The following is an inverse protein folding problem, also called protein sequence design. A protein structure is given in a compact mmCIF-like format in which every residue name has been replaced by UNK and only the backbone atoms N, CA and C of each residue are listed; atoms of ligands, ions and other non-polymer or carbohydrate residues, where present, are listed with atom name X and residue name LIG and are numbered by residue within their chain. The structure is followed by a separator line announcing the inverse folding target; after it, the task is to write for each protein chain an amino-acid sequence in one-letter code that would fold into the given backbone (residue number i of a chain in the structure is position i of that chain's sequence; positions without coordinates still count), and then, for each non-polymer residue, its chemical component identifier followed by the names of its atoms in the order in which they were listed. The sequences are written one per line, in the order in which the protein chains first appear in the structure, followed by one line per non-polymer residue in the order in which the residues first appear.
data_IF_422402617031
#
_entry.id   IF_422402617031
#
_cell.length_a   1.000
_cell.length_b   1.000
_cell.length_c   1.000
_cell.angle_alpha   90.00
_cell.angle_beta   90.00
_cell.angle_gamma   90.00
#
_symmetry.space_group_name_H-M   'P 1'
#
loop_
_entity.id
_entity.type
_entity.pdbx_description
1 polymer ?
#
# COMPACT_ATOMS: atom_id res chain seq x y z
N UNK A 1 15.02 2.54 -3.40
CA UNK A 1 15.71 0.63 -3.06
C UNK A 1 15.88 0.38 -4.94
N UNK A 2 16.61 -0.66 -5.12
CA UNK A 2 17.01 -1.17 -6.24
C UNK A 2 15.92 -2.55 -6.56
N UNK A 3 15.73 -3.11 -7.70
CA UNK A 3 15.22 -4.32 -8.16
C UNK A 3 15.38 -5.48 -7.31
N UNK A 4 16.66 -5.77 -7.09
CA UNK A 4 17.61 -6.97 -6.32
C UNK A 4 17.04 -6.95 -5.22
N UNK A 5 17.09 -5.72 -4.36
CA UNK A 5 16.98 -5.49 -3.22
C UNK A 5 15.67 -5.28 -2.82
N UNK A 6 14.03 -4.99 -3.71
CA UNK A 6 13.14 -5.00 -3.84
C UNK A 6 12.59 -6.55 -3.77
N UNK A 7 13.27 -7.08 -4.60
CA UNK A 7 13.14 -9.12 -5.01
C UNK A 7 13.86 -9.31 -3.88
N UNK A 8 14.41 -9.25 -2.92
CA UNK A 8 15.03 -9.69 -1.88
C UNK A 8 14.04 -9.58 -0.40
N UNK A 9 13.53 -8.63 -0.21
CA UNK A 9 12.72 -8.08 0.60
C UNK A 9 11.19 -8.74 0.46
N UNK A 10 10.50 -8.66 -1.22
CA UNK A 10 9.08 -9.39 -1.26
C UNK A 10 9.32 -10.83 -1.02
N UNK A 11 10.17 -11.38 -1.58
CA UNK A 11 10.85 -13.02 -1.50
C UNK A 11 9.97 -13.77 0.13
N UNK A 12 10.59 -12.63 0.89
CA UNK A 12 10.27 -13.65 2.30
C UNK A 12 8.54 -13.91 2.50
N UNK A 13 8.01 -12.93 1.60
CA UNK A 13 6.38 -13.28 1.92
C UNK A 13 5.81 -14.32 0.66
N UNK A 14 4.18 -14.46 1.42
CA UNK A 14 3.91 -15.29 0.46
C UNK A 14 3.33 -14.77 -0.94
N UNK A 15 3.91 -15.38 -1.66
CA UNK A 15 3.77 -14.80 -3.45
C UNK A 15 2.68 -14.55 -4.03
N UNK A 16 1.72 -15.17 -3.28
CA UNK A 16 -0.04 -14.78 -3.54
C UNK A 16 -0.42 -13.40 -2.80
N UNK A 17 -0.08 -13.26 -1.70
CA UNK A 17 -0.02 -11.47 -1.13
C UNK A 17 -0.15 -10.65 -1.87
N UNK A 18 -1.17 -9.71 -2.15
CA UNK A 18 -1.29 -8.70 -3.23
C UNK A 18 -0.81 -7.95 -2.99
N UNK A 19 0.50 -6.56 -3.76
CA UNK A 19 0.90 -5.45 -3.52
C UNK A 19 0.23 -4.50 -3.74
N UNK A 20 0.35 -2.95 -3.03
CA UNK A 20 -0.44 -2.17 -2.99
C UNK A 20 0.66 -0.68 -2.93
N UNK A 21 0.42 0.16 -3.98
CA UNK A 21 1.33 1.25 -3.94
C UNK A 21 0.33 2.81 -3.12
N UNK A 22 1.16 4.12 -2.75
CA UNK A 22 0.30 5.10 -2.06
C UNK A 22 0.03 5.56 -3.37
N UNK A 23 -1.45 6.50 -3.17
CA UNK A 23 -1.93 7.26 -3.88
C UNK A 23 -1.27 8.12 -4.26
N UNK A 24 -1.79 9.24 -5.39
CA UNK A 24 -0.83 10.22 -6.08
C UNK A 24 -1.14 11.28 -6.54
N UNK A 25 -0.46 11.96 -5.52
CA UNK A 25 -0.11 13.37 -6.09
C UNK A 25 0.89 13.89 -7.26
N UNK A 26 1.48 12.71 -8.50
CA UNK A 26 2.06 12.90 -9.28
C UNK A 26 3.59 13.18 -8.96
N UNK A 27 4.24 12.89 -8.10
CA UNK A 27 5.56 12.56 -8.09
C UNK A 27 6.06 11.54 -7.11
N UNK A 28 7.34 11.02 -7.50
CA UNK A 28 7.47 9.60 -7.08
C UNK A 28 8.95 9.30 -6.25
N UNK A 29 8.99 9.27 -5.15
CA UNK A 29 9.86 8.63 -4.51
C UNK A 29 10.49 7.13 -4.67
N UNK A 30 11.63 7.48 -4.12
CA UNK A 30 12.23 5.94 -3.80
C UNK A 30 11.32 4.91 -3.03
N UNK A 31 11.34 3.97 -3.66
CA UNK A 31 10.82 2.66 -2.47
C UNK A 31 12.13 2.93 -1.52
N UNK A 32 11.08 3.26 -0.24
CA UNK A 32 11.89 3.35 1.35
C UNK A 32 11.05 2.55 2.63
N UNK A 33 9.87 2.18 2.32
CA UNK A 33 8.93 1.16 3.47
C UNK A 33 8.44 0.13 2.46
N UNK A 34 8.35 -0.97 2.78
CA UNK A 34 8.12 -2.64 2.73
C UNK A 34 7.31 -2.97 4.15
N UNK A 35 5.75 -2.87 4.14
CA UNK A 35 4.92 -3.08 5.23
C UNK A 35 3.97 -4.09 4.85
N UNK A 36 3.49 -5.23 6.22
CA UNK A 36 2.70 -5.56 6.30
C UNK A 36 1.14 -4.84 6.59
N UNK A 37 0.05 -4.94 5.89
CA UNK A 37 -1.17 -3.84 6.28
C UNK A 37 -2.98 -5.24 5.75
N UNK A 38 -3.63 -4.60 6.72
CA UNK A 38 -4.52 -5.26 6.37
C UNK A 38 -5.50 -4.45 6.37
N UNK A 39 -6.12 -4.32 5.20
CA UNK A 39 -7.36 -3.30 4.80
C UNK A 39 -8.30 -3.92 3.80
N UNK A 40 -9.53 -3.31 3.27
CA UNK A 40 -10.46 -3.53 2.47
C UNK A 40 -9.89 -3.01 1.26
N UNK A 41 -10.35 -4.03 0.36
CA UNK A 41 -10.48 -4.08 -0.84
C UNK A 41 -11.48 -3.19 -1.81
N UNK A 42 -11.35 -2.29 -2.63
CA UNK A 42 -12.20 -1.81 -3.86
C UNK A 42 -13.40 -1.23 -2.79
N UNK A 43 -12.97 -0.27 -1.72
CA UNK A 43 -13.96 0.05 -0.99
C UNK A 43 -14.15 1.96 -1.57
N UNK A 44 -12.99 2.67 -2.09
CA UNK A 44 -13.12 3.80 -2.23
C UNK A 44 -13.62 4.20 -3.89
N UNK A 45 -14.56 5.01 -3.84
CA UNK A 45 -15.26 4.95 -5.20
C UNK A 45 -14.54 6.14 -6.22
N UNK A 46 -13.71 7.29 -5.30
CA UNK A 46 -12.92 8.34 -5.57
C UNK A 46 -11.51 8.11 -5.47
N UNK A 47 -11.20 8.24 -7.10
CA UNK A 47 -9.79 7.84 -7.68
C UNK A 47 -8.52 8.95 -6.92
N UNK A 48 -8.85 9.70 -6.30
CA UNK A 48 -7.70 10.37 -5.19
C UNK A 48 -7.46 9.73 -4.25
N UNK A 49 -8.47 9.02 -3.58
CA UNK A 49 -7.88 8.41 -2.25
C UNK A 49 -7.44 6.51 -3.06
N UNK A 50 -7.14 6.52 -3.86
CA UNK A 50 -6.86 5.50 -4.24
C UNK A 50 -8.20 4.02 -3.93
N UNK A 51 -8.25 2.97 -4.75
CA UNK A 51 -9.31 2.13 -4.54
C UNK A 51 -9.37 1.14 -3.28
N UNK A 52 -8.28 1.23 -2.29
CA UNK A 52 -8.75 0.47 -1.27
C UNK A 52 -8.43 1.39 0.01
N UNK A 53 -9.06 0.34 1.15
CA UNK A 53 -9.07 1.66 2.30
C UNK A 53 -8.74 0.70 3.53
N UNK A 54 -7.71 1.61 3.86
CA UNK A 54 -7.30 1.21 5.24
C UNK A 54 -8.33 1.82 6.18
N UNK A 55 -8.25 1.44 7.81
CA UNK A 55 -9.28 1.95 9.02
C UNK A 55 -8.80 3.07 9.28
N UNK A 56 -7.72 4.18 9.09
CA UNK A 56 -7.18 4.72 10.05
C UNK A 56 -7.98 6.32 9.04
N UNK A 57 -8.26 6.02 7.50
CA UNK A 57 -8.90 7.18 7.09
C UNK A 57 -9.96 6.56 6.51
N UNK A 58 -11.21 5.40 6.40
CA UNK A 58 -12.49 5.39 6.89
C UNK A 58 -12.73 5.18 8.26
N UNK A 59 -13.88 6.13 8.33
CA UNK A 59 -14.30 6.37 9.43
C UNK A 59 -14.76 4.96 10.12
N UNK A 60 -15.09 4.49 9.16
CA UNK A 60 -15.63 2.69 9.88
C UNK A 60 -15.59 1.62 8.58
N UNK A 61 -14.97 0.51 9.44
CA UNK A 61 -15.19 -0.55 8.04
C UNK A 61 -16.19 -0.40 6.72
N UNK A 62 -15.82 -0.42 5.58
CA UNK A 62 -16.91 -1.43 5.08
C UNK A 62 -17.76 -2.68 5.37
N UNK A 63 -19.16 -2.66 5.38
CA UNK A 63 -19.70 -3.63 5.72
C UNK A 63 -19.63 -4.95 4.83
N UNK A 64 -19.36 -6.04 5.59
CA UNK A 64 -19.38 -7.27 4.20
C UNK A 64 -17.94 -7.49 3.82
N UNK A 65 -17.19 -6.45 3.82
CA UNK A 65 -15.85 -6.25 2.61
C UNK A 65 -14.90 -7.05 3.75
N UNK A 66 -14.76 -7.78 3.99
CA UNK A 66 -13.44 -9.01 4.63
C UNK A 66 -11.97 -7.88 4.48
N UNK A 67 -11.20 -7.84 5.67
CA UNK A 67 -10.07 -7.89 5.91
C UNK A 67 -8.65 -8.29 4.40
N UNK A 68 -8.05 -7.90 4.15
CA UNK A 68 -7.01 -8.73 3.31
C UNK A 68 -5.77 -8.49 3.68
N UNK A 69 -4.58 -9.06 3.77
CA UNK A 69 -3.61 -8.67 4.24
C UNK A 69 -2.94 -8.31 3.06
N UNK A 70 -1.74 -7.41 2.87
CA UNK A 70 -1.26 -7.28 1.73
C UNK A 70 0.27 -6.47 1.97
N UNK A 71 1.21 -6.34 0.90
CA UNK A 71 2.28 -6.00 1.21
C UNK A 71 2.43 -4.20 0.33
N UNK A 72 1.86 -3.39 1.65
CA UNK A 72 2.37 -2.16 1.07
C UNK A 72 3.97 -1.60 0.32
N UNK A 73 3.93 -0.59 -0.29
CA UNK A 73 5.17 -0.07 -1.02
C UNK A 73 4.97 1.17 -0.64
N UNK A 74 5.79 2.09 0.17
CA UNK A 74 5.57 3.22 0.38
C UNK A 74 7.20 3.70 -0.01
N UNK A 75 7.48 5.50 -0.03
CA UNK A 75 8.43 5.89 -0.12
C UNK A 75 8.32 7.52 0.41
N UNK A 76 9.23 7.90 1.33
CA UNK A 76 9.31 8.73 1.37
C UNK A 76 10.43 10.00 0.85
N UNK A 77 9.54 11.01 0.55
CA UNK A 77 10.42 12.15 -0.01
C UNK A 77 11.71 12.52 0.82
N UNK A 78 12.62 12.17 0.46
CA UNK A 78 13.85 12.37 0.78
C UNK A 78 14.51 13.85 1.13
N UNK A 79 14.21 14.49 -0.06
CA UNK A 79 14.49 16.18 0.14
C UNK A 79 13.13 16.89 0.13
N UNK A 80 12.48 16.26 0.77
CA UNK A 80 11.44 17.70 1.94
C UNK A 80 11.61 17.09 2.90
N UNK A 81 12.01 18.65 3.38
CA UNK A 81 12.17 19.05 4.83
C UNK A 81 10.78 19.18 5.71
#
# INVERSE_FOLDING_TARGET
MKIQQLIEMLSQFDPDTPVVIQGYEAGYNSISIIEQKSIQMNVNPEHFYGAHGPTDHQPEPVPNVPFVDVIYLGGYNHISR
#
